data_IF_939899792860
#
_entry.id   IF_939899792860
#
_cell.length_a   1.000
_cell.length_b   1.000
_cell.length_c   1.000
_cell.angle_alpha   90.00
_cell.angle_beta   90.00
_cell.angle_gamma   90.00
#
_symmetry.space_group_name_H-M   'P 1'
#
loop_
_entity.id
_entity.type
_entity.pdbx_description
1 polymer ?
#
# COMPACT_ATOMS: atom_id res chain seq x y z
N UNK A 1 6.16 -19.47 29.58
CA UNK A 1 6.90 -18.58 28.41
C UNK A 1 5.53 -17.99 28.43
N UNK A 2 5.34 -16.52 28.72
CA UNK A 2 3.46 -16.28 28.30
C UNK A 2 4.35 -15.84 26.36
N UNK A 3 3.41 -16.52 25.84
CA UNK A 3 3.06 -16.46 24.25
C UNK A 3 2.50 -14.90 24.18
N UNK A 4 3.44 -13.74 24.03
CA UNK A 4 2.55 -12.44 23.62
C UNK A 4 2.50 -11.88 21.95
N UNK A 5 0.90 -12.33 21.86
CA UNK A 5 0.38 -12.02 20.75
C UNK A 5 -0.14 -11.15 20.50
N UNK A 6 0.31 -10.17 19.18
CA UNK A 6 -0.27 -8.88 18.29
C UNK A 6 -2.13 -9.29 18.26
N UNK A 7 -2.76 -8.38 18.89
CA UNK A 7 -4.16 -8.71 18.61
C UNK A 7 -5.22 -7.73 17.40
N UNK A 8 -5.97 -7.69 17.47
CA UNK A 8 -6.81 -6.15 16.10
C UNK A 8 -6.85 -5.52 17.51
N UNK A 9 -7.09 -5.17 18.64
CA UNK A 9 -7.42 -4.24 19.87
C UNK A 9 -5.54 -3.29 20.29
N UNK A 10 -4.58 -4.22 19.71
CA UNK A 10 -3.00 -3.80 19.81
C UNK A 10 -3.38 -2.96 18.42
N UNK A 11 -3.78 -3.30 17.22
CA UNK A 11 -3.64 -2.47 16.02
C UNK A 11 -4.31 -1.05 16.55
N UNK A 12 -5.54 -1.06 16.52
CA UNK A 12 -6.51 -0.02 16.72
C UNK A 12 -5.69 1.28 18.01
N UNK A 13 -5.41 0.55 18.93
CA UNK A 13 -4.87 1.06 20.08
C UNK A 13 -3.26 2.12 19.46
N UNK A 14 -2.81 1.23 18.90
CA UNK A 14 -1.58 1.90 18.07
C UNK A 14 -1.02 2.52 16.76
N UNK A 15 -2.30 2.13 16.19
CA UNK A 15 -2.75 2.75 14.78
C UNK A 15 -3.26 3.90 14.38
N UNK A 16 -4.26 4.21 15.38
CA UNK A 16 -5.63 4.33 15.22
C UNK A 16 -6.63 3.84 14.25
N UNK A 17 -6.49 2.56 13.39
CA UNK A 17 -7.33 1.80 12.19
C UNK A 17 -8.23 1.26 12.89
N UNK A 18 -9.49 1.79 12.54
CA UNK A 18 -10.32 0.74 12.67
C UNK A 18 -10.50 -0.64 12.66
N UNK A 19 -10.82 -1.72 13.47
CA UNK A 19 -10.78 -2.64 12.86
C UNK A 19 -12.06 -3.30 12.35
N UNK A 20 -13.08 -2.68 12.73
CA UNK A 20 -14.70 -3.01 12.00
C UNK A 20 -15.02 -2.47 10.67
N UNK A 21 -15.42 -3.11 9.75
CA UNK A 21 -15.50 -2.70 8.16
C UNK A 21 -15.53 -4.38 7.58
N UNK A 22 -15.70 -4.25 6.19
CA UNK A 22 -15.48 -5.03 5.14
C UNK A 22 -13.93 -5.62 5.21
N UNK A 23 -14.31 -6.79 4.48
CA UNK A 23 -12.88 -7.26 4.32
C UNK A 23 -12.57 -6.91 3.32
N UNK A 24 -10.64 -6.51 3.45
CA UNK A 24 -9.84 -6.07 2.66
C UNK A 24 -9.45 -6.96 1.86
N UNK A 25 -10.51 -7.89 0.66
CA UNK A 25 -10.03 -9.05 -0.15
C UNK A 25 -10.36 -8.67 -1.85
N UNK A 26 -8.77 -7.88 -2.07
CA UNK A 26 -8.61 -7.42 -3.54
C UNK A 26 -8.38 -8.56 -4.13
N UNK A 27 -8.14 -8.10 -5.54
CA UNK A 27 -7.88 -8.96 -6.96
C UNK A 27 -6.76 -8.53 -7.25
N UNK A 28 -5.86 -10.10 -7.72
CA UNK A 28 -4.31 -9.68 -7.77
C UNK A 28 -4.27 -9.43 -8.79
N UNK A 29 -5.20 -10.09 -10.21
CA UNK A 29 -4.85 -9.93 -11.47
C UNK A 29 -5.20 -9.09 -12.30
N UNK A 30 -5.22 -7.67 -11.77
CA UNK A 30 -5.79 -6.71 -12.53
C UNK A 30 -4.45 -5.74 -13.46
N UNK A 31 -5.16 -5.68 -14.48
CA UNK A 31 -4.47 -4.50 -15.22
C UNK A 31 -3.68 -3.33 -14.14
N UNK A 32 -2.87 -3.66 -13.45
CA UNK A 32 -2.36 -2.56 -12.74
C UNK A 32 -1.82 -0.92 -13.63
N UNK A 33 -1.37 -0.96 -14.55
CA UNK A 33 -1.18 -0.05 -15.45
C UNK A 33 -2.10 0.77 -15.67
N UNK A 34 -3.51 0.01 -16.32
CA UNK A 34 -4.81 0.60 -16.56
C UNK A 34 -5.31 1.50 -14.91
N UNK A 35 -5.19 0.95 -13.71
CA UNK A 35 -5.90 1.28 -12.28
C UNK A 35 -4.46 2.79 -12.22
N UNK A 36 -3.60 2.41 -12.73
CA UNK A 36 -2.82 3.19 -12.07
C UNK A 36 -3.40 4.61 -13.07
N UNK A 37 -3.70 4.68 -14.44
CA UNK A 37 -4.24 5.59 -15.17
C UNK A 37 -4.90 5.94 -14.84
N UNK A 38 -6.06 5.31 -14.62
CA UNK A 38 -7.39 5.94 -13.80
C UNK A 38 -7.75 6.84 -13.03
N UNK A 39 -6.77 6.41 -11.95
CA UNK A 39 -6.58 6.48 -10.61
C UNK A 39 -6.13 8.03 -9.91
N UNK A 40 -4.64 7.78 -10.68
CA UNK A 40 -3.29 8.50 -10.79
C UNK A 40 -2.88 9.74 -12.22
N UNK A 41 -3.98 9.07 -13.06
CA UNK A 41 -3.63 10.06 -14.43
C UNK A 41 -2.33 9.50 -15.06
N UNK A 42 -1.67 8.58 -14.16
CA UNK A 42 -0.24 8.31 -14.68
C UNK A 42 -0.15 6.83 -15.31
N UNK A 43 0.09 6.35 -16.41
CA UNK A 43 0.11 5.20 -16.78
C UNK A 43 1.68 4.41 -16.53
N UNK A 44 2.00 3.65 -15.70
CA UNK A 44 3.32 3.07 -15.79
C UNK A 44 3.54 2.14 -17.20
N UNK A 45 4.93 2.46 -17.76
CA UNK A 45 5.45 2.27 -18.66
C UNK A 45 6.38 0.65 -18.10
N UNK A 46 6.29 -0.18 -19.10
CA UNK A 46 6.46 -1.71 -18.36
C UNK A 46 8.08 -1.73 -17.65
N UNK A 47 8.84 -0.54 -18.62
CA UNK A 47 10.11 -0.72 -18.29
C UNK A 47 10.84 0.94 -18.24
N UNK A 48 11.95 1.33 -17.97
CA UNK A 48 12.96 2.69 -17.49
C UNK A 48 13.49 2.55 -18.65
N UNK A 49 13.02 3.70 -20.14
CA UNK A 49 13.76 4.08 -21.34
C UNK A 49 15.50 3.67 -20.78
N UNK A 50 16.28 3.12 -21.71
CA UNK A 50 17.62 2.41 -21.48
C UNK A 50 17.87 1.94 -20.00
N UNK A 51 17.03 1.26 -19.89
CA UNK A 51 17.81 0.05 -18.40
C UNK A 51 16.34 -0.93 -18.42
N UNK A 52 17.34 -2.20 -17.92
CA UNK A 52 16.67 -3.44 -17.51
C UNK A 52 15.64 -3.34 -16.70
N UNK A 53 15.66 -2.32 -15.99
CA UNK A 53 14.25 -2.29 -14.53
C UNK A 53 13.07 -1.88 -15.11
N UNK A 54 12.01 -3.01 -14.63
CA UNK A 54 10.73 -2.62 -14.49
C UNK A 54 10.16 -1.51 -13.59
N UNK A 55 9.44 -0.49 -14.27
CA UNK A 55 9.16 0.47 -13.04
C UNK A 55 7.82 -0.36 -12.55
N UNK A 56 6.53 -0.93 -13.36
CA UNK A 56 5.64 -1.86 -12.78
C UNK A 56 6.28 -3.68 -12.89
N UNK A 57 6.00 -4.24 -11.07
CA UNK A 57 6.49 -5.43 -11.51
C UNK A 57 5.03 -5.95 -10.35
N UNK A 58 4.42 -7.13 -11.44
CA UNK A 58 3.23 -7.45 -10.50
C UNK A 58 1.97 -6.73 -10.14
N UNK A 59 1.76 -6.65 -8.95
CA UNK A 59 0.94 -5.22 -8.24
C UNK A 59 2.11 -4.34 -7.10
N UNK A 60 2.91 -4.20 -7.83
CA UNK A 60 4.01 -2.81 -7.12
C UNK A 60 4.98 -1.96 -8.13
N UNK A 61 4.52 -0.73 -7.81
CA UNK A 61 5.43 0.06 -8.48
C UNK A 61 6.71 0.94 -7.62
N UNK A 62 7.29 1.12 -8.67
CA UNK A 62 8.76 1.83 -7.89
C UNK A 62 8.26 3.49 -7.18
N UNK A 63 8.67 3.39 -6.21
CA UNK A 63 8.19 4.43 -5.40
C UNK A 63 9.02 5.92 -5.79
N UNK A 64 10.20 5.82 -6.38
CA UNK A 64 10.82 6.95 -7.18
C UNK A 64 10.20 7.02 -8.34
N UNK A 65 9.18 6.74 -8.97
CA UNK A 65 8.72 6.71 -10.42
C UNK A 65 7.41 7.50 -10.13
N UNK A 66 6.83 7.24 -8.77
CA UNK A 66 5.55 7.16 -8.48
C UNK A 66 5.94 8.62 -7.86
N UNK A 67 6.07 8.93 -6.69
CA UNK A 67 6.94 10.36 -6.04
C UNK A 67 7.05 11.46 -6.92
N UNK A 68 8.05 11.08 -8.35
CA UNK A 68 8.66 12.12 -8.88
C UNK A 68 7.35 12.60 -10.20
N UNK A 69 5.83 12.03 -9.92
CA UNK A 69 4.67 12.89 -10.70
C UNK A 69 4.02 13.62 -9.19
N UNK A 70 4.14 13.32 -7.98
CA UNK A 70 3.48 13.65 -7.52
C UNK A 70 4.24 14.60 -6.08
N UNK A 71 5.49 15.24 -6.75
CA UNK A 71 6.67 16.08 -5.85
C UNK A 71 6.04 17.51 -5.73
N UNK A 72 5.20 18.19 -7.11
CA UNK A 72 4.69 19.29 -6.03
C UNK A 72 3.34 19.12 -5.81
N UNK A 73 2.63 19.71 -4.83
CA UNK A 73 1.44 19.80 -3.89
C UNK A 73 0.59 20.16 -5.41
N UNK A 74 -0.83 19.78 -5.49
CA UNK A 74 -1.78 20.47 -6.61
C UNK A 74 -1.73 22.01 -6.37
N UNK A 75 -2.10 22.91 -7.10
CA UNK A 75 -2.69 24.18 -7.19
C UNK A 75 -3.50 24.54 -6.19
N UNK A 76 -3.44 25.49 -5.86
CA UNK A 76 -4.78 26.10 -4.71
C UNK A 76 -6.16 25.89 -5.85
N UNK A 77 -5.82 25.95 -6.80
CA UNK A 77 -7.26 26.62 -7.47
C UNK A 77 -7.36 25.08 -8.38
N UNK A 78 -6.51 23.66 -8.08
CA UNK A 78 -6.58 22.81 -8.38
C UNK A 78 -7.87 21.86 -8.90
N UNK A 79 -8.46 21.22 -9.92
CA UNK A 79 -10.20 20.80 -10.26
C UNK A 79 -10.11 19.33 -9.15
N UNK A 80 -10.92 19.19 -8.76
CA UNK A 80 -11.59 18.14 -7.91
C UNK A 80 -10.68 16.71 -8.23
N UNK A 81 -10.57 16.18 -9.83
CA UNK A 81 -9.87 15.24 -9.95
C UNK A 81 -7.99 15.01 -9.56
N UNK A 82 -7.73 16.42 -9.87
CA UNK A 82 -6.33 16.31 -9.52
C UNK A 82 -6.31 16.27 -7.69
N UNK A 83 -7.18 16.97 -7.42
CA UNK A 83 -7.32 16.62 -5.47
C UNK A 83 -7.16 15.14 -5.52
N UNK A 84 -8.15 14.68 -6.26
CA UNK A 84 -8.29 13.26 -5.82
C UNK A 84 -7.13 12.26 -6.32
N UNK A 85 -6.98 12.60 -7.20
CA UNK A 85 -4.98 11.85 -7.93
C UNK A 85 -4.21 11.82 -6.35
N UNK A 86 -4.01 12.93 -5.99
CA UNK A 86 -2.88 13.58 -4.97
C UNK A 86 -3.34 12.74 -3.89
N UNK A 87 -4.68 12.66 -3.32
CA UNK A 87 -5.21 11.76 -2.27
C UNK A 87 -4.96 10.46 -2.51
N UNK A 88 -5.24 10.36 -3.74
CA UNK A 88 -5.14 8.41 -4.18
C UNK A 88 -3.32 8.19 -3.82
N UNK A 89 -2.57 9.17 -4.52
CA UNK A 89 -0.87 8.86 -4.47
C UNK A 89 -0.48 8.80 -2.71
N UNK A 90 -1.01 10.07 -1.92
CA UNK A 90 -0.73 9.90 -0.29
C UNK A 90 -1.19 9.26 0.22
N UNK A 91 -2.51 8.61 0.01
CA UNK A 91 -2.77 7.52 0.44
C UNK A 91 -2.17 5.60 0.49
N UNK A 92 -2.09 5.89 -0.84
CA UNK A 92 -1.41 4.64 -1.43
C UNK A 92 0.05 4.40 -0.93
N UNK A 93 0.72 5.99 -0.62
CA UNK A 93 1.96 5.76 -0.01
C UNK A 93 2.03 5.25 1.70
N UNK A 94 0.89 6.01 1.69
CA UNK A 94 1.14 5.98 3.39
C UNK A 94 0.78 4.55 3.75
N UNK A 95 0.26 4.34 3.15
CA UNK A 95 -0.69 2.60 3.24
C UNK A 95 0.55 1.38 2.51
N UNK A 96 1.41 1.89 1.79
CA UNK A 96 2.90 1.42 1.74
C UNK A 96 3.83 0.89 2.52
N UNK A 97 3.76 2.21 3.41
CA UNK A 97 4.48 2.68 4.46
C UNK A 97 4.52 1.88 5.46
N UNK A 98 3.62 2.03 6.02
CA UNK A 98 2.82 1.87 7.54
C UNK A 98 1.78 0.22 7.78
N UNK A 99 1.25 0.01 6.07
CA UNK A 99 0.45 -1.66 6.68
C UNK A 99 1.22 -2.34 5.86
N UNK A 100 1.39 -2.44 4.77
CA UNK A 100 1.69 -2.85 3.73
C UNK A 100 2.95 -2.70 3.37
N UNK A 101 3.88 -2.67 4.48
CA UNK A 101 5.25 -2.87 4.01
C UNK A 101 5.86 -3.97 3.36
N UNK A 102 6.84 -4.22 2.44
CA UNK A 102 7.38 -5.19 1.68
C UNK A 102 9.32 -5.14 2.06
N UNK A 103 9.67 -6.09 1.82
CA UNK A 103 11.02 -6.64 1.61
C UNK A 103 11.61 -5.59 0.77
N UNK A 104 11.19 -4.96 -0.57
CA UNK A 104 11.45 -4.11 -1.09
C UNK A 104 11.15 -2.48 -0.61
N UNK A 105 12.75 -1.84 -0.62
CA UNK A 105 12.50 -0.82 0.03
C UNK A 105 12.01 0.25 -0.83
N UNK A 106 12.28 -0.09 -2.43
CA UNK A 106 11.71 0.73 -3.34
C UNK A 106 10.56 0.34 -3.96
N UNK A 107 9.81 0.17 -3.63
CA UNK A 107 8.40 -0.57 -4.68
C UNK A 107 7.56 -0.11 -3.36
N UNK A 108 6.32 0.37 -4.12
CA UNK A 108 5.04 0.10 -3.39
C UNK A 108 3.81 -0.86 -3.97
N UNK A 109 3.27 -1.34 -2.60
CA UNK A 109 2.28 -2.06 -3.74
C UNK A 109 0.75 -1.09 -3.61
N UNK A 110 0.27 -1.99 -4.92
CA UNK A 110 -0.70 -0.86 -5.66
C UNK A 110 -1.67 -2.26 -4.99
N UNK A 111 -1.84 -2.99 -4.69
CA UNK A 111 -3.52 -3.84 -3.76
C UNK A 111 -4.25 -2.87 -3.23
N UNK A 112 -3.83 -1.57 -2.10
CA UNK A 112 -5.17 -1.10 -1.86
C UNK A 112 -5.38 -0.27 -2.62
N UNK A 113 -5.21 0.23 -3.57
CA UNK A 113 -5.49 1.14 -4.41
C UNK A 113 -6.87 0.67 -5.11
N UNK A 114 -7.16 -0.48 -5.88
CA UNK A 114 -8.44 -0.95 -5.79
C UNK A 114 -9.65 -0.30 -5.04
N UNK A 115 -9.52 -0.59 -3.72
CA UNK A 115 -10.76 0.20 -2.56
C UNK A 115 -10.42 1.43 -2.16
N UNK A 116 -9.67 2.67 -3.41
CA UNK A 116 -9.66 4.19 -2.72
C UNK A 116 -10.62 4.65 -3.61
N UNK A 117 -11.45 3.64 -5.00
CA UNK A 117 -12.05 4.41 -5.78
C UNK A 117 -13.64 4.10 -5.36
N UNK A 118 -14.46 5.04 -4.60
CA UNK A 118 -14.21 6.65 -4.73
C UNK A 118 -13.94 6.21 -3.57
N UNK A 119 -12.98 7.23 -2.83
CA UNK A 119 -12.08 7.62 -1.88
C UNK A 119 -13.36 7.28 -0.42
N UNK A 120 -14.31 8.47 -0.80
CA UNK A 120 -15.39 7.78 0.67
C UNK A 120 -15.68 6.80 1.29
N UNK A 121 -15.37 5.67 0.26
CA UNK A 121 -15.70 3.84 0.69
C UNK A 121 -14.23 3.65 1.24
N UNK A 122 -13.04 4.27 1.55
CA UNK A 122 -11.99 3.68 2.14
C UNK A 122 -12.25 3.52 3.64
N UNK A 123 -13.41 4.15 4.46
CA UNK A 123 -13.85 4.05 5.92
C UNK A 123 -14.76 2.95 5.90
N UNK A 124 -14.99 1.84 5.26
CA UNK A 124 -15.99 0.74 5.20
C UNK A 124 -15.22 -0.49 5.53
N UNK A 125 -13.79 -0.23 5.12
CA UNK A 125 -12.87 -1.54 5.30
C UNK A 125 -12.64 -1.95 6.42
N UNK A 126 -11.93 -2.76 6.79
CA UNK A 126 -11.21 -3.45 7.81
C UNK A 126 -9.96 -3.17 7.81
N UNK A 127 -9.35 -2.10 7.68
CA UNK A 127 -7.91 -1.89 7.21
C UNK A 127 -7.18 -2.62 8.61
N UNK A 128 -7.61 -2.43 9.96
CA UNK A 128 -7.06 -3.13 11.32
C UNK A 128 -6.65 -4.26 11.01
N UNK A 129 -7.59 -5.11 10.35
CA UNK A 129 -7.45 -6.64 10.50
C UNK A 129 -6.75 -7.05 9.25
N UNK A 130 -6.96 -6.10 8.03
CA UNK A 130 -5.82 -6.50 6.48
C UNK A 130 -4.27 -6.47 7.64
N UNK A 131 -3.81 -4.76 8.20
CA UNK A 131 -2.35 -4.80 8.59
C UNK A 131 -2.03 -6.05 9.50
N UNK A 132 -3.21 -6.24 10.81
CA UNK A 132 -2.86 -7.64 11.16
C UNK A 132 -2.52 -8.65 10.55
N UNK A 133 -3.12 -9.07 9.30
CA UNK A 133 -2.97 -10.21 8.77
C UNK A 133 -1.37 -10.25 7.49
N UNK A 134 -1.53 -8.73 6.84
CA UNK A 134 0.21 -9.03 6.31
C UNK A 134 1.09 -8.97 7.43
N UNK A 135 1.05 -8.57 8.95
CA UNK A 135 2.07 -8.82 9.82
C UNK A 135 2.34 -9.88 10.04
N UNK A 136 1.33 -11.14 10.56
CA UNK A 136 1.15 -12.29 10.63
C UNK A 136 2.05 -13.41 9.58
N UNK A 137 1.44 -12.59 8.12
CA UNK A 137 2.48 -13.54 6.97
C UNK A 137 3.73 -13.36 6.78
N UNK A 138 4.28 -11.90 7.36
CA UNK A 138 5.52 -11.63 7.31
C UNK A 138 6.34 -12.49 8.61
N UNK A 139 5.68 -12.46 9.83
CA UNK A 139 5.70 -12.86 11.27
C UNK A 139 6.07 -14.52 10.56
N UNK A 140 5.47 -15.06 9.99
CA UNK A 140 5.39 -16.37 9.67
C UNK A 140 6.83 -16.44 9.11
N UNK A 141 6.66 -15.76 7.84
CA UNK A 141 7.85 -16.12 6.93
C UNK A 141 9.24 -15.70 7.60
N UNK A 142 9.07 -15.12 8.57
CA UNK A 142 10.45 -14.56 9.23
C UNK A 142 11.04 -15.83 9.93
N UNK A 143 9.71 -16.58 10.51
CA UNK A 143 9.98 -17.72 11.39
C UNK A 143 11.00 -18.76 10.94
N UNK A 144 11.20 -18.86 9.63
CA UNK A 144 12.01 -19.56 8.60
C UNK A 144 13.09 -19.24 8.65
N UNK A 145 14.37 -20.60 8.89
CA UNK A 145 15.58 -20.49 8.84
C UNK A 145 16.23 -19.74 7.90
N UNK A 146 16.00 -19.40 6.59
CA UNK A 146 16.19 -19.02 5.25
C UNK A 146 16.19 -17.45 5.25
N UNK A 147 14.79 -16.96 6.20
CA UNK A 147 14.77 -15.20 6.15
C UNK A 147 15.73 -14.48 6.37
N UNK A 148 15.78 -13.72 5.04
CA UNK A 148 17.33 -12.66 5.50
C UNK A 148 16.55 -11.30 5.80
N UNK A 149 15.22 -10.90 5.42
CA UNK A 149 14.67 -10.14 5.75
C UNK A 149 13.58 -10.06 6.23
N UNK A 150 12.76 -9.34 6.89
CA UNK A 150 11.09 -9.70 7.32
C UNK A 150 10.46 -7.84 6.77
N UNK A 151 9.39 -8.29 6.28
CA UNK A 151 8.74 -7.05 5.98
C UNK A 151 7.17 -7.06 7.02
N UNK A 152 6.36 -5.60 7.02
CA UNK A 152 5.34 -5.71 7.50
C UNK A 152 5.62 -4.38 8.21
N UNK A 153 4.71 -4.54 9.26
CA UNK A 153 4.73 -2.96 10.74
C UNK A 153 5.72 -3.36 11.91
N UNK A 154 6.96 -3.94 11.45
CA UNK A 154 7.66 -4.36 12.84
C UNK A 154 7.64 -3.40 13.69
N UNK A 155 7.73 -2.26 13.57
CA UNK A 155 7.49 -1.43 15.02
C UNK A 155 6.27 -1.72 16.11
N UNK A 156 5.15 -2.35 15.52
CA UNK A 156 4.31 -3.39 16.77
C UNK A 156 4.95 -4.59 17.27
N UNK A 157 5.90 -5.63 16.98
CA UNK A 157 6.51 -5.97 17.49
C UNK A 157 7.71 -5.85 18.23
#
# INVERSE_FOLDING_TARGET
MEKWVITLQDIEVMLGIPMDGLPVTGKIDLKWNVVCRDLLDHEPLPVIPNSNRSILAEARIRYKWLDARFAAPPAADAGDEVVQQHAHYHLLVWMGALLFMDKSADRVSLLPLQFLNPISNVRQYSWGSAALAWLYKHLCSASKKDAMQIGGALLLV
#
